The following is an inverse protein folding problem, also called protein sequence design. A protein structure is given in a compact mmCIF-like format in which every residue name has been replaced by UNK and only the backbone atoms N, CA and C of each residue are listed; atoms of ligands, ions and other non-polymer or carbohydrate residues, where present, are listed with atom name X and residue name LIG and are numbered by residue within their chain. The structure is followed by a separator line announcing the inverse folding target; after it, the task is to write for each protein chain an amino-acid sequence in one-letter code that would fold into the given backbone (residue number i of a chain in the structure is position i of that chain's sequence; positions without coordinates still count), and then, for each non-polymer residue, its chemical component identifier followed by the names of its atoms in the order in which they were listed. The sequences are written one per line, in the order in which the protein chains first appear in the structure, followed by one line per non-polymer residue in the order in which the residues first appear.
data_IF_428174544225
#
_entry.id   IF_428174544225
#
_cell.length_a   1.000
_cell.length_b   1.000
_cell.length_c   1.000
_cell.angle_alpha   90.00
_cell.angle_beta   90.00
_cell.angle_gamma   90.00
#
_symmetry.space_group_name_H-M   'P 1'
#
loop_
_entity.id
_entity.type
_entity.pdbx_description
1 polymer ?
#
# COMPACT_ATOMS: atom_id res chain seq x y z
N UNK A 1 -25.24 -15.07 17.58
CA UNK A 1 -23.88 -14.81 18.03
C UNK A 1 -22.53 -15.18 18.11
N UNK A 2 -21.59 -15.54 17.33
CA UNK A 2 -21.17 -16.26 16.86
C UNK A 2 -19.16 -15.26 17.24
N UNK A 3 -18.68 -15.65 18.37
CA UNK A 3 -18.05 -15.57 18.54
C UNK A 3 -16.67 -16.02 17.84
N UNK A 4 -16.01 -15.75 16.76
CA UNK A 4 -14.55 -16.17 16.42
C UNK A 4 -13.82 -15.85 17.07
N UNK A 5 -13.28 -17.26 17.41
CA UNK A 5 -12.04 -17.87 17.68
C UNK A 5 -10.60 -17.72 16.91
N UNK A 6 -9.86 -16.80 17.29
CA UNK A 6 -8.31 -16.57 16.96
C UNK A 6 -7.66 -17.29 17.27
N UNK A 7 -7.62 -18.33 17.50
CA UNK A 7 -6.42 -19.41 18.16
C UNK A 7 -6.22 -20.52 16.23
N UNK A 8 -4.96 -20.11 15.68
CA UNK A 8 -4.52 -20.85 15.39
C UNK A 8 -4.18 -20.27 13.46
N UNK A 9 -3.02 -19.56 13.56
CA UNK A 9 -2.20 -19.14 12.29
C UNK A 9 -0.82 -18.71 12.93
N UNK A 10 0.01 -19.58 12.60
CA UNK A 10 1.16 -18.73 12.18
C UNK A 10 2.28 -19.41 13.66
N UNK A 11 3.54 -20.30 13.28
CA UNK A 11 4.69 -20.52 13.83
C UNK A 11 5.06 -18.84 14.47
N UNK A 12 4.75 -18.43 15.73
CA UNK A 12 5.59 -17.35 16.25
C UNK A 12 6.86 -17.41 16.44
N UNK A 13 8.15 -16.65 15.50
CA UNK A 13 9.53 -16.18 16.08
C UNK A 13 9.23 -15.83 17.80
N UNK A 14 9.60 -16.47 18.64
CA UNK A 14 9.82 -15.98 19.69
C UNK A 14 10.73 -14.51 19.41
N UNK A 15 10.58 -13.75 19.95
CA UNK A 15 10.78 -12.21 20.51
C UNK A 15 10.12 -11.19 20.55
N UNK A 16 8.52 -11.27 20.40
CA UNK A 16 8.26 -9.97 20.81
C UNK A 16 7.00 -10.25 22.37
N UNK A 17 7.48 -9.70 22.90
CA UNK A 17 6.62 -9.43 24.40
C UNK A 17 5.07 -9.38 24.40
N UNK A 18 4.64 -10.19 24.74
CA UNK A 18 2.51 -10.01 24.58
C UNK A 18 2.31 -8.57 24.94
N UNK A 19 3.25 -8.30 25.65
CA UNK A 19 2.98 -6.39 25.44
C UNK A 19 3.20 -5.53 24.48
N UNK A 20 3.30 -5.78 23.70
CA UNK A 20 3.70 -4.83 22.29
C UNK A 20 2.30 -5.37 21.64
N UNK A 21 1.84 -6.27 21.64
CA UNK A 21 0.09 -6.85 20.70
C UNK A 21 -0.64 -6.11 20.85
N UNK A 22 -0.85 -5.18 22.04
CA UNK A 22 -2.11 -4.59 22.77
C UNK A 22 -2.11 -2.91 22.69
N UNK A 23 -1.03 -2.12 21.53
CA UNK A 23 -0.29 -1.20 22.07
C UNK A 23 -1.76 -0.33 20.71
N UNK A 24 -2.53 -0.14 21.23
CA UNK A 24 -3.62 0.25 20.22
C UNK A 24 -3.13 1.48 19.23
N UNK A 25 -2.26 2.51 19.70
CA UNK A 25 -1.80 3.51 19.35
C UNK A 25 -0.92 3.63 17.97
N UNK A 26 -0.19 1.74 18.04
CA UNK A 26 0.60 1.81 16.56
C UNK A 26 -0.78 1.33 15.41
N UNK A 27 -1.93 0.82 16.09
CA UNK A 27 -2.66 0.52 14.93
C UNK A 27 -3.54 1.43 14.49
N UNK A 28 -3.33 2.77 15.33
CA UNK A 28 -4.63 3.77 15.00
C UNK A 28 -4.33 4.66 13.58
N UNK A 29 -5.42 4.95 13.11
CA UNK A 29 -5.53 5.98 11.87
C UNK A 29 -4.68 7.02 11.98
N UNK A 30 -3.55 6.88 11.35
CA UNK A 30 -2.94 8.71 11.23
C UNK A 30 -3.30 9.72 10.14
N UNK A 31 -2.93 10.67 11.02
CA UNK A 31 -3.74 12.10 9.97
C UNK A 31 -2.32 12.43 9.33
N UNK A 32 -2.77 13.86 8.57
CA UNK A 32 -1.75 14.48 7.94
C UNK A 32 -0.82 15.09 8.96
N UNK A 33 0.46 14.51 8.85
CA UNK A 33 1.45 15.14 9.25
C UNK A 33 1.91 14.60 10.20
N UNK A 34 1.49 13.31 10.54
CA UNK A 34 1.90 12.09 11.22
C UNK A 34 2.77 11.08 10.33
N UNK A 35 3.72 10.72 10.81
CA UNK A 35 4.44 9.46 10.48
C UNK A 35 3.60 8.26 10.05
N UNK A 36 3.79 7.31 9.12
CA UNK A 36 3.59 6.06 9.04
C UNK A 36 4.78 4.80 9.86
N UNK A 37 4.39 4.02 10.23
CA UNK A 37 5.28 2.80 10.98
C UNK A 37 6.49 2.33 9.60
N UNK A 38 7.40 2.05 9.87
CA UNK A 38 8.27 1.15 8.86
C UNK A 38 7.72 -0.22 8.74
N UNK A 39 7.35 -0.37 7.53
CA UNK A 39 6.52 -1.90 6.62
C UNK A 39 7.67 -2.16 5.59
N UNK A 40 7.37 -3.16 5.55
CA UNK A 40 7.92 -4.66 4.21
C UNK A 40 7.58 -5.43 3.84
N UNK A 41 7.25 -5.15 2.65
CA UNK A 41 6.65 -6.35 1.50
C UNK A 41 7.89 -7.02 0.50
N UNK A 42 7.49 -7.77 -0.12
CA UNK A 42 7.53 -8.12 -1.29
C UNK A 42 7.61 -7.73 -2.46
N UNK A 43 8.44 -7.09 -3.49
CA UNK A 43 8.84 -7.16 -4.42
C UNK A 43 8.53 -8.39 -5.88
N UNK A 44 8.15 -7.90 -6.91
CA UNK A 44 7.63 -8.71 -7.65
C UNK A 44 8.77 -9.87 -8.27
N UNK A 45 10.25 -9.45 -7.90
CA UNK A 45 11.54 -10.48 -8.14
C UNK A 45 12.06 -10.62 -6.94
N UNK A 46 10.88 -10.95 -6.14
CA UNK A 46 11.20 -11.37 -4.14
C UNK A 46 11.65 -10.73 -3.64
N UNK A 47 12.61 -10.01 -3.64
CA UNK A 47 13.47 -9.08 -2.88
C UNK A 47 12.45 -8.29 -2.41
N UNK A 48 13.14 -8.11 -0.80
CA UNK A 48 12.38 -7.20 0.31
C UNK A 48 12.00 -5.61 -0.11
N UNK A 49 11.16 -5.29 0.14
CA UNK A 49 10.90 -3.55 -0.14
C UNK A 49 10.62 -3.29 1.22
N UNK A 50 11.47 -2.04 1.91
CA UNK A 50 11.03 -1.33 3.50
C UNK A 50 10.89 0.04 3.03
N UNK A 51 10.11 0.02 3.34
CA UNK A 51 9.40 1.82 3.06
C UNK A 51 10.57 2.76 4.05
N UNK A 52 10.91 2.41 5.27
CA UNK A 52 12.29 3.61 5.58
C UNK A 52 13.79 3.12 4.85
N UNK A 53 13.52 2.16 4.36
CA UNK A 53 14.67 2.15 3.34
C UNK A 53 14.82 3.00 1.85
N UNK A 54 13.61 3.73 1.58
CA UNK A 54 13.33 4.29 0.77
C UNK A 54 14.06 5.86 0.80
N UNK A 55 14.57 6.21 -0.15
CA UNK A 55 15.52 7.06 -0.59
C UNK A 55 14.43 8.68 -1.06
N UNK A 56 13.81 7.90 -0.90
CA UNK A 56 12.74 8.97 -2.70
C UNK A 56 12.03 10.21 -1.95
N UNK A 57 11.81 11.14 -2.23
CA UNK A 57 11.54 12.66 -1.69
C UNK A 57 10.07 12.35 -1.40
N UNK A 58 9.18 11.53 -2.27
CA UNK A 58 7.42 11.21 -1.58
C UNK A 58 7.40 9.94 -2.32
N UNK A 59 6.90 9.51 -1.29
CA UNK A 59 6.27 8.01 -1.43
C UNK A 59 4.38 8.22 -1.75
N UNK A 60 4.10 7.63 -2.92
CA UNK A 60 2.45 7.40 -3.15
C UNK A 60 2.14 5.91 -2.98
N UNK A 61 1.09 5.91 -1.91
CA UNK A 61 0.87 4.54 -1.68
C UNK A 61 -0.61 4.06 -2.17
N UNK A 62 -1.39 2.98 -2.99
CA UNK A 62 -2.27 2.50 -3.47
C UNK A 62 -2.39 1.27 -2.93
N UNK A 63 -3.77 1.26 -3.05
CA UNK A 63 -4.31 -0.51 -2.38
C UNK A 63 -4.80 -1.16 -3.35
N UNK A 64 -4.30 -3.13 -4.10
CA UNK A 64 -5.18 -3.56 -5.19
C UNK A 64 -5.70 -4.96 -4.55
N UNK A 65 -5.97 -5.40 -5.19
CA UNK A 65 -5.75 -7.05 -5.67
C UNK A 65 -6.12 -7.57 -6.93
N UNK A 66 -5.31 -8.47 -6.98
CA UNK A 66 -5.21 -9.03 -8.88
C UNK A 66 -6.54 -9.54 -9.22
N UNK A 67 -7.52 -10.05 -8.75
CA UNK A 67 -8.21 -10.95 -8.32
C UNK A 67 -9.99 -9.21 -8.95
N UNK A 68 -9.61 -8.21 -8.45
CA UNK A 68 -10.61 -7.46 -8.56
C UNK A 68 -11.21 -7.50 -10.07
N UNK A 69 -12.62 -7.94 -9.87
CA UNK A 69 -13.62 -8.44 -11.27
C UNK A 69 -14.20 -6.88 -11.94
N UNK A 70 -13.57 -5.56 -10.71
CA UNK A 70 -14.83 -4.80 -11.55
C UNK A 70 -13.59 -3.26 -12.26
N UNK A 71 -14.03 -3.24 -13.37
CA UNK A 71 -13.04 -2.88 -14.25
C UNK A 71 -12.65 -1.40 -13.89
N UNK A 72 -13.36 -0.65 -13.05
CA UNK A 72 -13.47 0.93 -12.46
C UNK A 72 -12.78 1.17 -11.08
N UNK A 73 -12.03 0.10 -10.38
CA UNK A 73 -11.72 0.11 -9.14
C UNK A 73 -10.28 -0.46 -9.18
N UNK A 74 -10.07 -1.80 -8.87
CA UNK A 74 -8.41 -1.48 -9.07
C UNK A 74 -7.67 -1.65 -10.57
N UNK A 75 -7.93 -2.06 -11.63
CA UNK A 75 -7.30 -1.48 -12.96
C UNK A 75 -7.51 0.17 -13.08
N UNK A 76 -8.62 0.89 -12.32
CA UNK A 76 -8.51 2.34 -12.43
C UNK A 76 -7.57 2.71 -11.80
N UNK A 77 -6.98 2.18 -10.31
CA UNK A 77 -5.71 2.61 -9.69
C UNK A 77 -5.23 2.72 -10.39
N UNK A 78 -4.55 1.76 -11.04
CA UNK A 78 -3.67 1.59 -11.72
C UNK A 78 -3.18 2.29 -12.44
N UNK A 79 -4.23 2.25 -13.89
CA UNK A 79 -4.12 3.23 -14.45
C UNK A 79 -3.94 4.78 -14.18
N UNK A 80 -4.53 4.94 -13.05
CA UNK A 80 -4.05 6.52 -12.77
C UNK A 80 -2.67 6.58 -11.88
N UNK A 81 -2.32 5.40 -11.05
CA UNK A 81 -0.81 5.69 -10.94
C UNK A 81 0.26 5.36 -12.59
N UNK A 82 -0.38 4.61 -13.16
CA UNK A 82 0.89 5.41 -14.52
C UNK A 82 0.83 6.58 -14.99
N UNK A 83 -0.36 7.20 -15.04
CA UNK A 83 -0.78 8.55 -15.73
C UNK A 83 0.06 9.68 -14.58
N UNK A 84 0.08 9.75 -13.21
CA UNK A 84 1.20 10.28 -12.73
C UNK A 84 2.75 9.86 -12.71
N UNK A 85 3.05 8.69 -12.78
CA UNK A 85 4.21 8.05 -12.79
C UNK A 85 5.08 8.60 -13.94
N UNK A 86 4.49 8.79 -15.10
CA UNK A 86 4.53 9.08 -16.29
C UNK A 86 4.67 10.79 -16.23
N UNK A 87 3.99 11.16 -15.66
CA UNK A 87 4.33 12.89 -15.05
C UNK A 87 5.56 13.36 -14.48
N UNK A 88 5.82 12.16 -13.66
CA UNK A 88 6.93 12.68 -12.54
C UNK A 88 8.17 11.83 -13.03
N UNK A 89 8.22 11.35 -13.96
CA UNK A 89 9.84 10.34 -14.24
C UNK A 89 11.10 10.64 -14.06
N UNK A 90 10.95 11.83 -14.47
CA UNK A 90 11.98 12.87 -13.88
C UNK A 90 12.22 13.30 -12.21
N UNK A 91 11.39 13.22 -11.17
CA UNK A 91 11.59 13.31 -9.79
C UNK A 91 11.49 11.94 -9.34
N UNK A 92 12.39 12.41 -8.02
CA UNK A 92 12.64 11.45 -6.98
C UNK A 92 11.08 10.57 -6.26
N UNK A 93 10.24 10.21 -6.99
CA UNK A 93 8.86 10.09 -6.36
C UNK A 93 8.81 8.31 -7.27
N UNK A 94 8.38 7.83 -6.08
CA UNK A 94 7.75 6.22 -6.09
C UNK A 94 6.35 6.19 -5.70
N UNK A 95 5.80 5.05 -6.81
CA UNK A 95 4.42 4.72 -6.68
C UNK A 95 4.16 3.63 -6.38
N UNK A 96 3.69 3.14 -4.86
CA UNK A 96 4.02 1.64 -4.30
C UNK A 96 2.24 0.89 -4.51
N UNK A 97 2.17 0.24 -5.15
CA UNK A 97 0.59 -0.39 -5.68
C UNK A 97 0.79 -1.83 -4.65
N UNK A 98 -0.12 -1.79 -3.16
CA UNK A 98 0.49 -3.11 -2.45
C UNK A 98 -0.70 -3.84 -2.49
N UNK A 99 -0.63 -5.12 -2.78
CA UNK A 99 -1.86 -6.21 -2.64
C UNK A 99 -2.15 -6.25 -1.43
N UNK A 100 -3.43 -6.28 -1.04
CA UNK A 100 -4.31 -6.33 0.37
C UNK A 100 -4.61 -8.23 0.67
N UNK A 101 -4.52 -8.85 -1.03
CA UNK A 101 -4.41 -10.39 -0.93
C UNK A 101 -3.38 -10.80 -0.45
N UNK A 102 -3.13 -11.37 0.04
CA UNK A 102 -1.84 -11.89 0.84
C UNK A 102 -2.10 -12.93 1.31
N UNK A 103 -2.95 -14.11 0.36
CA UNK A 103 -3.29 -15.45 0.42
C UNK A 103 -3.03 -15.59 -1.23
N UNK A 104 -3.35 -15.22 -2.35
CA UNK A 104 -3.44 -15.20 -4.03
C UNK A 104 -2.17 -14.53 -4.51
N UNK A 105 -2.01 -13.47 -4.13
CA UNK A 105 -1.36 -12.27 -4.81
C UNK A 105 -0.04 -12.32 -4.33
N UNK A 106 0.84 -13.69 -4.51
CA UNK A 106 2.55 -14.31 -4.36
C UNK A 106 3.12 -12.70 -5.37
N UNK A 107 4.55 -12.74 -5.27
CA UNK A 107 5.60 -12.00 -6.11
C UNK A 107 5.71 -12.70 -7.46
N UNK A 108 5.27 -13.83 -7.29
CA UNK A 108 5.34 -14.19 -8.85
C UNK A 108 4.41 -14.43 -9.84
N UNK A 109 2.91 -14.00 -9.32
CA UNK A 109 1.90 -13.55 -9.81
C UNK A 109 1.78 -12.24 -10.13
N UNK A 110 2.00 -11.41 -9.15
CA UNK A 110 2.27 -10.27 -9.50
C UNK A 110 3.05 -9.83 -10.56
N UNK A 111 4.26 -10.45 -10.52
CA UNK A 111 4.76 -10.31 -11.41
C UNK A 111 4.54 -10.52 -13.18
N UNK A 112 3.98 -11.82 -13.09
CA UNK A 112 3.14 -12.23 -14.49
C UNK A 112 2.05 -11.29 -14.64
N UNK A 113 0.90 -10.32 -14.33
CA UNK A 113 0.41 -9.09 -14.21
C UNK A 113 0.71 -7.93 -14.78
N UNK A 114 2.33 -7.65 -13.79
CA UNK A 114 2.34 -6.43 -13.97
C UNK A 114 3.87 -6.04 -14.37
N UNK A 115 4.42 -7.15 -14.47
CA UNK A 115 5.83 -6.54 -14.69
C UNK A 115 6.27 -6.03 -16.03
N UNK A 116 5.41 -5.87 -17.15
CA UNK A 116 5.49 -4.73 -18.28
C UNK A 116 5.28 -3.46 -17.99
N UNK A 117 4.52 -3.03 -16.86
CA UNK A 117 4.13 -1.85 -16.10
C UNK A 117 5.40 -1.22 -15.42
N UNK A 118 5.99 -2.18 -14.42
CA UNK A 118 7.08 -1.65 -13.78
C UNK A 118 8.27 -1.76 -14.91
N UNK A 119 8.38 -2.24 -16.07
CA UNK A 119 9.19 -1.71 -16.86
C UNK A 119 9.26 -1.03 -17.57
N UNK A 120 8.17 -0.43 -18.00
CA UNK A 120 7.77 0.87 -18.56
C UNK A 120 7.53 2.08 -17.77
N UNK A 121 7.22 1.81 -16.46
CA UNK A 121 7.43 3.09 -15.37
C UNK A 121 8.06 2.20 -14.40
N UNK A 122 9.54 2.95 -14.27
CA UNK A 122 10.43 2.58 -13.11
C UNK A 122 10.33 2.56 -11.99
N UNK A 123 9.52 3.64 -11.56
CA UNK A 123 8.79 4.91 -10.42
C UNK A 123 7.56 3.81 -10.15
N UNK A 124 7.03 2.97 -10.46
CA UNK A 124 6.13 2.10 -9.70
C UNK A 124 6.25 0.82 -9.69
N UNK A 125 6.05 0.54 -8.26
CA UNK A 125 6.44 -0.95 -7.75
C UNK A 125 4.92 -1.62 -7.34
N UNK A 126 4.79 -2.88 -7.52
CA UNK A 126 4.03 -3.85 -6.94
C UNK A 126 4.73 -4.61 -5.95
N UNK A 127 3.88 -4.56 -5.11
CA UNK A 127 4.47 -5.10 -3.82
C UNK A 127 3.63 -6.18 -2.37
N UNK A 128 4.08 -7.39 -3.14
CA UNK A 128 3.03 -8.38 -2.45
C UNK A 128 2.82 -8.96 -0.94
N UNK A 129 1.48 -8.88 -0.28
CA UNK A 129 1.58 -8.73 1.49
C UNK A 129 1.77 -10.22 1.56
N UNK A 130 1.86 -11.01 1.06
CA UNK A 130 2.19 -12.45 0.99
C UNK A 130 3.52 -13.09 1.63
N UNK A 131 3.03 -13.31 2.75
CA UNK A 131 4.02 -13.66 4.64
C UNK A 131 4.55 -12.42 5.17
N UNK A 132 3.83 -11.12 5.16
CA UNK A 132 4.18 -9.95 5.49
C UNK A 132 2.32 -9.25 5.94
N UNK A 133 1.09 -10.69 6.50
CA UNK A 133 0.04 -10.18 6.84
C UNK A 133 0.35 -8.88 8.37
N UNK A 134 1.58 -8.74 9.11
CA UNK A 134 1.47 -8.03 10.08
C UNK A 134 1.95 -6.18 9.83
N UNK A 135 2.92 -6.50 8.46
CA UNK A 135 2.84 -5.03 7.95
C UNK A 135 1.79 -4.60 7.31
N UNK A 136 0.77 -5.47 6.59
CA UNK A 136 0.10 -4.96 6.04
C UNK A 136 -1.33 -4.69 6.66
N UNK A 137 -1.52 -5.08 8.01
CA UNK A 137 -2.68 -4.63 9.13
C UNK A 137 -2.21 -3.43 9.44
N UNK A 138 -0.54 -3.19 9.74
CA UNK A 138 -0.10 -2.26 10.08
C UNK A 138 -0.39 -0.75 9.30
N UNK A 139 -0.02 -1.20 7.92
CA UNK A 139 0.16 -0.01 7.01
C UNK A 139 -1.60 0.03 6.48
N UNK A 140 -2.58 -0.63 7.01
CA UNK A 140 -4.00 -0.56 6.25
C UNK A 140 -4.30 0.43 7.52
N UNK A 141 -4.21 -0.28 8.22
CA UNK A 141 -4.80 0.37 9.89
C UNK A 141 -4.34 2.07 9.85
N UNK A 142 -2.79 2.85 9.78
CA UNK A 142 -2.23 3.87 9.95
C UNK A 142 -2.48 4.44 8.45
N UNK A 143 -3.24 3.89 7.13
CA UNK A 143 -3.89 4.89 6.00
C UNK A 143 -5.17 4.59 6.46
N UNK A 144 -5.92 3.82 7.26
CA UNK A 144 -7.36 4.47 7.63
C UNK A 144 -7.74 3.48 6.19
N UNK A 145 -7.21 2.26 5.98
CA UNK A 145 -7.44 1.47 4.75
C UNK A 145 -8.38 0.05 5.42
N UNK A 146 -9.52 -0.40 5.44
CA UNK A 146 -10.59 -1.75 5.69
C UNK A 146 -10.67 -2.17 4.38
N UNK A 147 -10.08 -3.71 4.71
CA UNK A 147 -10.92 -4.83 4.24
C UNK A 147 -10.70 -6.09 4.74
N UNK A 148 -11.64 -7.27 4.06
CA UNK A 148 -11.73 -8.26 4.50
C UNK A 148 -12.37 -9.11 4.01
N UNK A 149 -12.71 -10.50 3.91
CA UNK A 149 -13.12 -11.74 3.30
C UNK A 149 -12.04 -12.27 2.43
N UNK A 150 -11.17 -12.05 2.11
CA UNK A 150 -9.85 -12.87 1.67
C UNK A 150 -9.43 -13.86 1.95
N UNK A 151 -10.17 -14.90 2.98
CA UNK A 151 -9.89 -15.98 3.18
C UNK A 151 -11.49 -16.85 2.78
N UNK A 152 -12.22 -16.14 2.56
CA UNK A 152 -13.92 -16.74 1.94
C UNK A 152 -13.75 -16.20 0.32
N UNK A 153 -13.03 -15.51 -0.42
CA UNK A 153 -12.54 -15.36 -1.51
C UNK A 153 -14.11 -14.39 -2.01
N UNK A 154 -14.08 -13.11 -0.73
CA UNK A 154 -14.93 -12.39 -0.63
C UNK A 154 -14.76 -10.96 -0.46
N UNK A 155 -13.67 -10.15 -1.04
CA UNK A 155 -13.08 -9.50 -0.81
C UNK A 155 -13.89 -8.30 -0.54
N UNK A 156 -13.95 -7.66 0.32
CA UNK A 156 -14.55 -6.56 0.58
C UNK A 156 -13.63 -5.14 0.82
N UNK A 157 -13.28 -4.39 0.57
CA UNK A 157 -12.23 -3.10 1.20
C UNK A 157 -12.82 -2.01 0.41
N UNK A 158 -12.30 -0.75 1.38
CA UNK A 158 -12.34 0.78 1.10
C UNK A 158 -11.23 1.28 0.31
N UNK A 159 -10.95 2.16 -0.53
CA UNK A 159 -10.48 2.89 -1.40
C UNK A 159 -9.55 4.07 -1.00
N UNK A 160 -8.46 3.98 -0.72
CA UNK A 160 -7.62 5.38 -0.54
C UNK A 160 -5.89 5.21 -1.00
N UNK A 161 -5.63 6.24 -1.56
CA UNK A 161 -4.36 6.64 -2.00
C UNK A 161 -3.21 7.80 -0.95
N UNK A 162 -2.51 7.88 -0.14
CA UNK A 162 -1.82 8.59 0.30
C UNK A 162 -0.51 9.16 -0.21
N UNK A 163 -0.17 10.35 0.14
CA UNK A 163 0.81 10.63 0.06
C UNK A 163 1.90 11.44 1.10
N UNK A 164 2.85 10.31 0.82
CA UNK A 164 4.36 10.57 2.11
C UNK A 164 5.20 11.65 1.61
N UNK A 165 5.56 12.14 2.10
CA UNK A 165 7.13 13.14 1.97
C UNK A 165 8.08 11.84 2.33
N UNK A 166 9.40 12.66 2.37
CA UNK A 166 11.16 11.48 2.97
C UNK A 166 10.71 10.95 4.31
N UNK A 167 10.33 12.05 5.29
CA UNK A 167 10.14 11.29 6.29
C UNK A 167 9.23 10.41 6.53
N UNK A 168 8.37 10.25 5.82
CA UNK A 168 7.31 9.40 5.33
C UNK A 168 5.94 9.48 6.67
N UNK A 169 5.75 10.85 6.36
CA UNK A 169 4.94 11.95 7.00
C UNK A 169 3.61 11.61 5.94
N UNK A 170 2.21 11.70 6.14
CA UNK A 170 1.03 11.84 5.10
C UNK A 170 1.17 13.54 5.03
N UNK A 171 1.06 13.41 3.95
CA UNK A 171 1.20 14.76 3.50
C UNK A 171 -0.50 15.06 2.77
N UNK A 172 -1.42 14.17 1.93
CA UNK A 172 -2.18 14.30 1.90
C UNK A 172 -2.93 12.37 2.08
N UNK A 173 -4.27 12.66 2.00
CA UNK A 173 -4.98 11.28 1.45
C UNK A 173 -6.19 11.33 0.50
N UNK A 174 -6.57 10.65 -0.24
CA UNK A 174 -7.51 10.31 -1.61
C UNK A 174 -8.62 9.50 -0.95
N UNK A 175 -9.73 9.70 -0.44
CA UNK A 175 -10.87 9.13 -0.77
C UNK A 175 -11.51 8.26 -1.72
N UNK A 176 -11.61 6.92 -1.28
CA UNK A 176 -12.49 6.46 -2.56
C UNK A 176 -11.57 6.20 -4.20
N UNK A 177 -12.34 6.39 -5.11
CA UNK A 177 -11.54 6.52 -6.87
C UNK A 177 -11.91 7.45 -7.16
N UNK A 178 -12.87 8.41 -7.18
CA UNK A 178 -13.19 9.41 -7.89
C UNK A 178 -12.08 10.65 -7.53
N UNK A 179 -10.90 11.02 -7.62
CA UNK A 179 -9.98 11.97 -7.67
C UNK A 179 -9.22 11.87 -8.83
N UNK A 180 -9.39 12.52 -9.23
CA UNK A 180 -8.90 13.37 -10.74
C UNK A 180 -7.64 13.42 -10.62
N UNK A 181 -6.51 12.35 -11.81
CA UNK A 181 -5.15 12.37 -11.65
C UNK A 181 -4.82 14.25 -11.72
N UNK A 182 -5.60 14.85 -12.85
CA UNK A 182 -4.92 16.16 -12.66
C UNK A 182 -4.54 17.24 -11.30
N UNK A 183 -5.66 16.67 -10.44
CA UNK A 183 -6.00 17.70 -9.30
C UNK A 183 -5.24 16.98 -8.52
N UNK A 184 -4.28 15.73 -8.24
CA UNK A 184 -3.39 15.29 -7.72
C UNK A 184 -2.19 15.64 -8.14
N UNK A 185 -1.81 15.48 -9.69
CA UNK A 185 -0.51 15.92 -10.18
C UNK A 185 -0.55 17.66 -9.70
N UNK A 186 -1.22 18.24 -9.54
CA UNK A 186 -1.36 19.37 -9.38
C UNK A 186 -1.04 20.06 -7.76
N UNK A 187 -1.49 19.21 -6.82
CA UNK A 187 -1.20 18.88 -5.26
C UNK A 187 0.26 18.68 -5.48
N UNK A 188 0.45 17.42 -5.78
CA UNK A 188 1.99 16.78 -5.95
C UNK A 188 2.95 17.57 -5.93
N UNK A 189 2.76 19.13 -7.31
CA UNK A 189 3.70 19.83 -7.98
C UNK A 189 3.54 21.20 -6.58
N UNK A 190 2.61 21.22 -5.72
CA UNK A 190 2.94 22.44 -5.07
C UNK A 190 3.25 21.50 -3.59
N UNK A 191 3.68 20.47 -3.15
CA UNK A 191 4.63 19.82 -1.96
C UNK A 191 5.55 19.88 -2.53
N UNK A 192 6.06 19.70 -4.27
CA UNK A 192 7.48 19.66 -4.42
C UNK A 192 8.07 21.24 -4.33
N UNK A 193 7.19 22.43 -5.11
CA UNK A 193 7.49 23.46 -5.44
C UNK A 193 7.49 24.53 -4.06
N UNK A 194 7.43 23.87 -2.25
CA UNK A 194 7.44 24.21 -1.48
C UNK A 194 8.29 23.71 -0.38
N UNK A 195 9.11 22.96 -0.82
CA UNK A 195 10.47 22.30 -0.78
C UNK A 195 11.67 22.83 -1.32
#
# INVERSE_FOLDING_TARGET
INTINFKKIGQRKEKDSEEDLWNEDIYSAKLVGEKIDNVSFSKTDNTIYSLYESDQDYTIISYIFSRCPIPNMCPAVITKNQFLAESFEDKNIEFLIISFDYIYDTPELLSSYYKSIEENYPNIKFLSSTNHYNDLILLTKQSNVAFGGVEENNIGHTMRTIVLDKNKKILKAYEGIDWKPSDFKRDLLNFINLN
#
